data_IF_171712999334
#
_entry.id   IF_171712999334
#
_cell.length_a   1.000
_cell.length_b   1.000
_cell.length_c   1.000
_cell.angle_alpha   90.00
_cell.angle_beta   90.00
_cell.angle_gamma   90.00
#
_symmetry.space_group_name_H-M   'P 1'
#
loop_
_entity.id
_entity.type
_entity.pdbx_description
1 polymer ?
#
# COMPACT_ATOMS: atom_id res chain seq x y z
N UNK A 1 -12.67 -41.99 59.24
CA UNK A 1 -14.44 -41.41 58.50
C UNK A 1 -14.04 -40.51 57.19
N UNK A 2 -15.38 -40.95 56.47
CA UNK A 2 -15.24 -40.40 55.32
C UNK A 2 -14.33 -40.72 54.11
N UNK A 3 -14.63 -41.65 53.59
CA UNK A 3 -15.65 -41.97 52.10
C UNK A 3 -16.07 -40.36 51.59
N UNK A 4 -15.65 -39.92 50.32
CA UNK A 4 -16.12 -40.32 49.33
C UNK A 4 -15.73 -39.77 48.07
N UNK A 5 -15.46 -40.22 46.59
CA UNK A 5 -16.09 -41.30 45.72
C UNK A 5 -14.74 -41.37 44.17
N UNK A 6 -15.63 -42.47 43.31
CA UNK A 6 -14.71 -42.24 41.96
C UNK A 6 -14.94 -41.73 41.34
N UNK A 7 -14.21 -41.76 39.93
CA UNK A 7 -14.58 -41.34 38.95
C UNK A 7 -13.17 -41.88 38.03
N UNK A 8 -14.12 -42.67 36.87
CA UNK A 8 -12.77 -43.24 36.03
C UNK A 8 -13.17 -42.15 34.88
N UNK A 9 -12.10 -41.70 33.67
CA UNK A 9 -12.03 -41.23 32.42
C UNK A 9 -10.63 -42.00 31.38
N UNK A 10 -10.81 -42.72 30.61
CA UNK A 10 -9.55 -43.15 30.00
C UNK A 10 -10.47 -42.74 28.32
N UNK A 11 -9.53 -41.56 27.41
CA UNK A 11 -9.85 -41.61 25.87
C UNK A 11 -8.44 -40.99 25.51
N UNK A 12 -8.14 -41.08 24.43
CA UNK A 12 -7.22 -40.36 23.28
C UNK A 12 -5.81 -39.61 23.83
N UNK A 13 -5.12 -40.18 23.24
CA UNK A 13 -3.65 -39.00 23.20
C UNK A 13 -4.11 -38.88 21.65
N UNK A 14 -4.15 -37.30 21.35
CA UNK A 14 -4.17 -36.09 20.33
C UNK A 14 -2.70 -36.99 19.36
N UNK A 15 -2.70 -37.55 17.89
CA UNK A 15 -1.48 -37.72 17.17
C UNK A 15 -1.07 -36.08 16.72
N UNK A 16 0.45 -36.56 16.43
CA UNK A 16 0.93 -35.29 15.73
C UNK A 16 0.59 -35.42 14.34
N UNK A 17 -0.04 -33.96 13.66
CA UNK A 17 -0.22 -33.74 12.46
C UNK A 17 0.45 -32.70 12.63
N UNK A 18 1.42 -33.25 11.32
CA UNK A 18 2.08 -32.35 10.64
C UNK A 18 1.63 -31.44 9.76
N UNK A 19 1.00 -29.87 10.13
CA UNK A 19 1.05 -29.23 8.97
C UNK A 19 1.25 -27.97 9.67
N UNK A 20 2.29 -27.46 10.17
CA UNK A 20 2.81 -26.40 10.62
C UNK A 20 3.29 -25.33 10.07
N UNK A 21 1.62 -24.63 8.70
CA UNK A 21 1.82 -23.84 8.04
C UNK A 21 1.71 -22.37 8.82
N UNK A 22 2.45 -21.11 9.47
CA UNK A 22 2.15 -20.07 9.83
C UNK A 22 1.29 -19.15 8.80
N UNK A 23 -0.23 -19.67 9.16
CA UNK A 23 -1.39 -18.52 8.61
C UNK A 23 -0.58 -17.48 9.44
N UNK A 24 -0.28 -16.27 8.30
CA UNK A 24 0.09 -14.58 8.73
C UNK A 24 -1.29 -14.73 9.01
N UNK A 25 -0.98 -14.08 10.39
CA UNK A 25 -2.19 -13.61 10.98
C UNK A 25 -2.95 -12.38 10.16
N UNK A 26 -4.29 -12.24 9.86
CA UNK A 26 -4.64 -11.20 9.80
C UNK A 26 -4.36 -9.64 10.20
N UNK A 27 -3.76 -8.89 9.01
CA UNK A 27 -3.20 -7.56 9.41
C UNK A 27 -4.35 -6.69 10.97
N UNK A 28 -5.60 -6.74 10.39
CA UNK A 28 -6.40 -6.38 11.11
C UNK A 28 -6.49 -6.96 12.95
N UNK A 29 -6.21 -8.13 12.99
CA UNK A 29 -5.92 -8.88 14.41
C UNK A 29 -4.30 -8.26 14.89
N UNK A 30 -3.36 -7.40 14.08
CA UNK A 30 -2.29 -6.89 14.55
C UNK A 30 -2.80 -5.61 15.09
N UNK A 31 -3.58 -5.19 14.20
CA UNK A 31 -4.05 -3.54 14.78
C UNK A 31 -5.30 -3.46 15.62
N UNK A 32 -6.03 -4.95 16.03
CA UNK A 32 -6.17 -4.44 17.40
C UNK A 32 -5.81 -5.59 18.59
N UNK A 33 -4.82 -6.24 18.59
CA UNK A 33 -3.84 -6.48 19.52
C UNK A 33 -3.01 -5.09 19.79
N UNK A 34 -2.83 -4.55 19.06
CA UNK A 34 -2.03 -3.95 19.58
C UNK A 34 -2.50 -2.64 20.42
N UNK A 35 -4.26 -2.57 20.76
CA UNK A 35 -4.91 -1.58 21.39
C UNK A 35 -5.44 -2.12 23.12
N UNK A 36 -4.35 -3.74 22.72
CA UNK A 36 -4.98 -4.44 24.47
C UNK A 36 -3.80 -4.21 25.36
N UNK A 37 -3.02 -4.07 24.62
CA UNK A 37 -1.11 -4.67 25.59
C UNK A 37 -0.18 -3.32 26.34
N UNK A 38 -1.25 -1.99 25.43
CA UNK A 38 -0.21 -0.86 25.69
C UNK A 38 1.31 -1.11 24.20
N UNK A 39 0.51 -1.68 23.31
CA UNK A 39 1.43 -1.51 21.86
C UNK A 39 1.55 -0.58 21.39
N UNK A 40 2.67 -0.21 20.60
CA UNK A 40 3.17 0.99 19.91
C UNK A 40 2.21 0.76 18.34
N UNK A 41 1.87 2.16 17.63
CA UNK A 41 1.54 2.17 16.25
C UNK A 41 3.08 1.48 15.36
N UNK A 42 2.96 0.64 14.67
CA UNK A 42 3.60 -0.33 13.85
C UNK A 42 2.98 0.58 12.16
N UNK A 43 3.93 1.04 12.03
CA UNK A 43 3.87 1.46 10.53
C UNK A 43 5.29 0.72 9.54
N UNK A 44 4.63 -0.16 8.21
CA UNK A 44 6.26 -0.55 7.51
C UNK A 44 6.49 -0.31 6.44
N UNK A 45 7.25 -0.06 6.14
CA UNK A 45 8.02 0.80 4.94
C UNK A 45 9.22 -0.40 3.77
N UNK A 46 8.56 -0.08 2.20
CA UNK A 46 8.81 -0.49 1.77
C UNK A 46 9.66 -0.25 0.06
N UNK A 47 10.60 -0.84 -0.01
CA UNK A 47 11.54 0.05 -1.64
C UNK A 47 10.44 -0.16 -2.65
N UNK A 48 9.71 1.04 -2.81
CA UNK A 48 8.62 0.71 -4.13
C UNK A 48 8.90 -0.42 -5.28
N UNK A 49 10.66 -0.83 -5.43
CA UNK A 49 10.92 -0.79 -7.00
C UNK A 49 11.06 -2.52 -6.54
N UNK A 50 11.42 -2.99 -5.91
CA UNK A 50 11.79 -4.16 -5.04
C UNK A 50 10.76 -4.77 -4.55
N UNK A 51 10.13 -3.91 -3.46
CA UNK A 51 9.23 -4.65 -2.92
C UNK A 51 9.69 -4.75 -1.24
N UNK A 52 11.10 -4.78 -1.27
CA UNK A 52 12.35 -5.19 0.23
C UNK A 52 11.44 -4.17 1.42
N UNK A 53 11.82 -4.57 2.47
CA UNK A 53 11.57 -3.22 3.44
C UNK A 53 12.68 -2.69 3.66
N UNK A 54 12.95 -1.10 3.85
CA UNK A 54 13.65 -0.48 4.38
C UNK A 54 13.78 0.12 5.81
N UNK A 55 15.27 -0.82 6.16
CA UNK A 55 15.51 -0.80 7.22
C UNK A 55 16.35 0.37 7.71
N UNK A 56 16.75 0.92 8.82
CA UNK A 56 17.34 2.20 9.26
C UNK A 56 16.91 3.34 8.57
N UNK A 57 15.66 3.50 8.24
CA UNK A 57 14.51 4.89 7.86
C UNK A 57 14.74 5.45 9.10
N UNK A 58 14.49 6.79 8.79
CA UNK A 58 13.97 7.55 10.06
C UNK A 58 12.73 7.99 10.22
N UNK A 59 11.66 7.74 10.55
CA UNK A 59 10.18 7.90 10.84
C UNK A 59 9.69 8.65 11.95
N UNK A 60 9.15 10.07 11.26
CA UNK A 60 8.66 11.26 12.54
C UNK A 60 7.17 11.15 12.12
N UNK A 61 6.11 10.75 13.34
CA UNK A 61 4.77 11.13 13.25
C UNK A 61 4.62 11.99 14.03
N UNK A 62 3.61 12.71 14.07
CA UNK A 62 3.56 14.85 14.32
C UNK A 62 4.74 15.11 14.95
N UNK A 63 5.11 14.57 16.17
CA UNK A 63 6.27 15.26 17.08
C UNK A 63 7.28 14.42 17.63
N UNK A 64 6.71 12.26 17.35
CA UNK A 64 7.01 11.63 17.57
C UNK A 64 8.47 10.84 16.78
N UNK A 65 9.34 9.82 16.79
CA UNK A 65 10.44 9.71 16.02
C UNK A 65 11.07 8.17 16.45
N UNK A 66 10.98 7.15 15.40
CA UNK A 66 11.60 6.27 15.46
C UNK A 66 12.28 5.48 14.11
N UNK A 67 13.08 4.39 14.39
CA UNK A 67 13.69 3.81 13.30
C UNK A 67 12.82 2.40 13.02
N UNK A 68 13.26 2.39 11.47
CA UNK A 68 12.78 0.86 10.79
C UNK A 68 13.71 0.25 11.21
N UNK A 69 13.00 -1.11 11.39
CA UNK A 69 14.19 -2.14 11.97
C UNK A 69 14.48 -3.02 10.57
N UNK A 70 15.01 -4.44 10.49
CA UNK A 70 15.23 -4.88 9.74
C UNK A 70 13.89 -5.53 8.53
N UNK A 71 12.88 -5.69 9.34
CA UNK A 71 11.46 -6.21 8.44
C UNK A 71 10.38 -4.86 7.78
N UNK A 72 11.49 -3.47 7.97
CA UNK A 72 10.72 -2.00 7.54
C UNK A 72 10.31 -1.53 8.98
N UNK A 73 9.73 -2.37 9.71
CA UNK A 73 8.60 -1.80 10.58
C UNK A 73 9.05 -0.66 11.66
N UNK A 74 8.88 0.52 11.73
CA UNK A 74 9.25 1.71 12.67
C UNK A 74 7.92 1.16 13.24
N UNK A 75 8.25 1.63 15.35
CA UNK A 75 7.25 1.94 16.07
C UNK A 75 7.17 2.71 16.82
N UNK A 76 6.00 3.30 17.06
CA UNK A 76 5.85 4.87 17.27
C UNK A 76 4.49 4.73 18.35
N UNK A 77 4.77 6.17 19.40
CA UNK A 77 3.54 5.91 20.03
C UNK A 77 2.42 6.10 19.67
N UNK A 78 0.88 5.47 20.04
CA UNK A 78 -0.12 6.11 19.05
C UNK A 78 -0.55 7.35 19.82
N UNK A 79 -1.05 8.13 18.12
CA UNK A 79 -1.28 9.49 18.48
C UNK A 79 -2.23 9.59 19.31
N UNK A 80 -2.55 10.59 20.62
CA UNK A 80 -3.36 11.54 21.39
C UNK A 80 -4.11 12.48 20.70
N UNK A 81 -5.74 12.21 21.33
CA UNK A 81 -6.76 13.00 20.78
C UNK A 81 -6.80 12.72 19.14
N UNK A 82 -6.99 11.74 18.40
CA UNK A 82 -7.49 11.54 17.41
C UNK A 82 -9.19 11.71 17.34
N UNK A 83 -9.68 12.04 15.99
CA UNK A 83 -10.85 12.48 16.15
C UNK A 83 -11.92 11.24 16.03
N UNK A 84 -13.13 11.15 16.22
CA UNK A 84 -14.22 10.39 16.46
C UNK A 84 -14.45 9.54 14.51
N UNK A 85 -14.42 10.59 14.05
CA UNK A 85 -14.51 10.17 12.72
C UNK A 85 -13.17 10.01 12.08
N UNK A 86 -13.26 10.58 10.77
CA UNK A 86 -12.12 10.56 9.81
C UNK A 86 -11.02 11.97 10.33
N UNK A 87 -9.72 11.18 10.43
CA UNK A 87 -8.19 11.99 10.61
C UNK A 87 -7.01 11.78 10.07
N UNK A 88 -6.27 12.90 10.32
CA UNK A 88 -4.99 12.46 9.04
C UNK A 88 -3.86 13.34 9.40
N UNK A 89 -2.87 12.70 10.12
CA UNK A 89 -1.55 12.58 11.01
C UNK A 89 -0.34 12.96 9.50
N UNK A 90 0.20 13.70 10.39
CA UNK A 90 1.46 14.32 9.12
C UNK A 90 2.96 13.59 9.21
N UNK A 91 3.55 12.71 8.51
CA UNK A 91 4.35 11.80 8.56
C UNK A 91 5.62 11.50 7.52
N UNK A 92 6.69 12.08 8.18
CA UNK A 92 8.00 12.02 6.88
C UNK A 92 8.61 10.88 7.50
N UNK A 93 9.10 10.71 6.41
CA UNK A 93 9.67 9.20 6.06
C UNK A 93 11.62 9.84 5.56
N UNK A 94 12.50 9.36 5.91
CA UNK A 94 13.89 10.41 5.74
C UNK A 94 14.87 8.67 5.00
N UNK A 95 15.57 7.82 4.73
CA UNK A 95 16.66 7.50 4.39
C UNK A 95 17.53 7.95 3.63
N UNK A 96 18.84 7.15 3.46
CA UNK A 96 19.79 7.00 2.06
C UNK A 96 19.66 6.75 0.95
N UNK A 97 19.68 6.97 0.02
CA UNK A 97 18.94 6.28 -1.38
C UNK A 97 18.22 6.62 -1.50
N UNK A 98 16.89 7.04 -0.94
CA UNK A 98 15.39 7.54 -0.67
C UNK A 98 15.40 8.67 -1.16
N UNK A 99 13.84 8.92 -1.64
CA UNK A 99 13.16 10.37 -1.58
C UNK A 99 12.34 10.51 -0.45
N UNK A 100 13.44 11.71 0.22
CA UNK A 100 12.50 12.28 1.62
C UNK A 100 11.02 12.53 1.28
N UNK A 101 10.09 11.81 2.15
CA UNK A 101 9.11 11.52 1.50
C UNK A 101 7.95 12.35 2.72
N UNK A 102 7.13 13.53 2.42
CA UNK A 102 5.58 13.80 3.42
C UNK A 102 4.62 13.61 2.92
N UNK A 103 3.89 12.80 3.89
CA UNK A 103 2.37 12.14 3.40
C UNK A 103 1.45 11.47 4.80
N UNK A 104 0.63 11.05 4.68
CA UNK A 104 -0.86 11.69 5.60
C UNK A 104 -1.16 10.08 6.28
N UNK A 105 -1.08 10.04 7.32
CA UNK A 105 -1.54 8.16 7.66
C UNK A 105 -2.86 9.03 8.04
N UNK A 106 -3.82 8.18 7.31
CA UNK A 106 -5.30 8.02 8.13
C UNK A 106 -5.42 7.17 9.15
N UNK A 107 -6.58 7.56 9.69
CA UNK A 107 -7.33 6.74 11.21
C UNK A 107 -8.51 7.52 10.64
N UNK A 108 -9.39 6.21 10.76
CA UNK A 108 -11.40 6.23 10.60
C UNK A 108 -11.61 5.43 12.33
N UNK A 109 -12.82 6.34 12.62
CA UNK A 109 -13.38 5.34 13.67
C UNK A 109 -12.28 5.06 15.26
N UNK A 110 -11.00 5.84 14.66
CA UNK A 110 -10.10 5.86 15.46
C UNK A 110 -8.66 4.61 15.37
N UNK A 111 -9.43 3.41 14.39
CA UNK A 111 -8.45 2.46 13.63
C UNK A 111 -7.76 3.11 12.49
N UNK A 112 -6.52 2.45 12.90
CA UNK A 112 -5.06 2.69 11.37
C UNK A 112 -5.92 2.24 10.13
N UNK A 113 -5.88 3.31 9.13
CA UNK A 113 -6.52 3.00 7.89
C UNK A 113 -5.46 1.90 7.12
N UNK A 114 -4.31 2.25 7.12
CA UNK A 114 -3.38 1.74 6.08
C UNK A 114 -1.97 1.91 7.40
N UNK A 115 -0.99 0.49 7.45
CA UNK A 115 0.53 0.41 8.37
C UNK A 115 1.07 0.65 6.85
N UNK A 116 1.02 0.16 5.56
CA UNK A 116 2.10 -0.30 4.82
C UNK A 116 2.72 1.21 3.58
N UNK A 117 3.67 1.38 3.22
CA UNK A 117 3.67 2.57 2.46
C UNK A 117 4.85 2.27 1.74
N UNK A 118 5.04 2.62 0.14
CA UNK A 118 5.82 2.01 -0.51
C UNK A 118 6.71 3.10 -1.43
N UNK A 119 8.36 3.81 -0.79
CA UNK A 119 9.01 4.65 -0.71
C UNK A 119 9.26 4.42 -2.40
N UNK A 120 9.72 5.53 -3.22
CA UNK A 120 10.43 5.66 -3.98
C UNK A 120 12.07 5.69 -3.75
N UNK A 121 13.15 4.61 -4.27
CA UNK A 121 14.33 5.45 -4.30
C UNK A 121 14.15 6.69 -5.44
N UNK A 122 15.80 7.04 -4.42
CA UNK A 122 15.91 8.27 -5.95
C UNK A 122 15.93 7.95 -7.14
N UNK A 123 15.09 9.26 -7.53
CA UNK A 123 15.45 9.63 -9.11
C UNK A 123 15.93 10.23 -9.77
N UNK A 124 16.91 10.04 -10.98
CA UNK A 124 17.02 11.04 -11.77
C UNK A 124 15.98 12.65 -12.11
N UNK A 125 16.67 13.62 -12.29
CA UNK A 125 16.19 14.51 -12.83
C UNK A 125 16.30 15.60 -13.72
N UNK A 126 15.76 15.99 -14.36
CA UNK A 126 14.05 16.12 -14.50
C UNK A 126 13.90 14.90 -15.39
N UNK A 127 12.39 15.07 -15.42
CA UNK A 127 11.73 13.79 -16.48
C UNK A 127 11.27 12.17 -16.06
N UNK A 128 11.77 12.32 -14.99
CA UNK A 128 11.33 10.97 -14.00
C UNK A 128 10.42 11.15 -13.49
N UNK A 129 9.24 10.20 -13.73
CA UNK A 129 8.66 10.02 -12.48
C UNK A 129 7.75 8.83 -12.43
N UNK A 130 7.90 8.08 -11.47
CA UNK A 130 7.14 7.01 -10.37
C UNK A 130 6.29 7.14 -10.27
N UNK A 131 5.16 6.62 -10.36
CA UNK A 131 4.30 5.92 -10.23
C UNK A 131 3.59 5.20 -9.16
N UNK A 132 3.28 4.91 -8.10
CA UNK A 132 3.16 3.39 -6.98
C UNK A 132 2.23 3.29 -6.35
N UNK A 133 1.59 2.29 -6.78
CA UNK A 133 0.11 1.76 -6.11
C UNK A 133 0.34 1.25 -4.97
N UNK A 134 -0.02 1.55 -3.66
CA UNK A 134 -0.20 0.77 -2.58
C UNK A 134 -1.80 0.42 -2.55
N UNK A 135 -1.78 -1.02 -1.93
CA UNK A 135 -3.41 -1.29 -1.36
C UNK A 135 -3.03 -1.96 0.05
N UNK A 136 -4.72 -2.56 0.46
CA UNK A 136 -4.67 -3.65 1.74
C UNK A 136 -4.17 -4.69 1.22
N UNK A 137 -4.92 -6.33 2.13
CA UNK A 137 -5.07 -7.54 1.38
C UNK A 137 -5.95 -8.09 0.88
N UNK A 138 -7.11 -6.96 0.69
CA UNK A 138 -8.02 -7.44 -0.27
C UNK A 138 -8.60 -6.14 -1.03
N UNK A 139 -8.59 -6.18 -2.35
CA UNK A 139 -8.53 -7.28 -3.44
C UNK A 139 -6.93 -8.14 -3.33
N UNK A 140 -6.68 -8.99 -3.41
CA UNK A 140 -5.37 -9.77 -3.83
C UNK A 140 -4.45 -8.79 -4.62
N UNK A 141 -5.52 -8.79 -6.43
CA UNK A 141 -4.80 -8.28 -7.28
C UNK A 141 -5.33 -7.15 -7.19
N UNK A 142 -4.16 -6.01 -8.00
CA UNK A 142 -4.64 -4.44 -8.63
C UNK A 142 -3.92 -4.32 -9.70
N UNK A 143 -4.29 -4.47 -10.50
CA UNK A 143 -3.09 -3.99 -12.07
C UNK A 143 -2.78 -2.53 -12.07
N UNK A 144 -1.78 -2.46 -12.12
CA UNK A 144 -1.42 -0.98 -12.73
C UNK A 144 -1.17 -0.71 -14.21
N UNK A 145 -2.01 0.25 -14.55
CA UNK A 145 -2.31 0.62 -16.05
C UNK A 145 -2.06 2.19 -16.50
N UNK A 146 -0.82 2.28 -17.09
CA UNK A 146 -0.94 3.74 -17.28
C UNK A 146 -0.62 3.38 -19.29
N UNK A 147 -1.47 4.33 -20.10
CA UNK A 147 -1.91 4.26 -21.31
C UNK A 147 -1.33 5.78 -21.95
N UNK A 148 -0.24 5.89 -23.18
CA UNK A 148 0.24 6.59 -23.61
C UNK A 148 -0.77 7.33 -24.98
N UNK A 149 -1.39 8.43 -24.77
CA UNK A 149 -2.60 8.38 -25.95
C UNK A 149 -2.25 8.03 -27.42
N UNK A 150 -2.48 7.12 -28.54
CA UNK A 150 -2.04 7.41 -29.86
C UNK A 150 -0.76 6.41 -29.87
N UNK A 151 -0.18 5.63 -28.77
CA UNK A 151 1.34 5.17 -28.53
C UNK A 151 1.14 3.82 -27.81
N UNK A 152 1.35 3.68 -26.41
CA UNK A 152 1.22 2.58 -25.73
C UNK A 152 0.96 2.03 -24.58
N UNK A 153 0.29 0.86 -23.99
CA UNK A 153 -0.26 0.72 -23.02
C UNK A 153 0.45 -0.38 -21.97
N UNK A 154 0.64 0.34 -21.12
CA UNK A 154 1.75 -0.78 -19.98
C UNK A 154 0.39 -1.15 -18.94
N UNK A 155 1.21 -2.77 -18.88
CA UNK A 155 0.33 -3.12 -17.68
C UNK A 155 1.15 -4.84 -17.59
N UNK A 156 0.82 -5.66 -16.44
CA UNK A 156 1.37 -6.72 -16.71
C UNK A 156 1.20 -7.32 -18.23
N UNK A 157 0.36 -7.54 -18.63
CA UNK A 157 0.82 -8.25 -20.27
C UNK A 157 2.06 -7.01 -21.05
N UNK A 158 1.95 -5.95 -21.15
CA UNK A 158 2.68 -5.29 -21.60
C UNK A 158 3.85 -4.52 -20.72
N UNK A 159 4.35 -4.93 -20.07
CA UNK A 159 5.45 -4.32 -18.93
C UNK A 159 6.47 -3.27 -19.49
N UNK A 160 6.76 -3.10 -20.83
CA UNK A 160 7.86 -1.98 -21.12
C UNK A 160 7.50 -1.98 -22.51
N UNK A 161 7.67 -0.56 -22.47
CA UNK A 161 7.73 0.35 -23.84
C UNK A 161 9.11 1.49 -24.16
N UNK A 162 9.83 1.40 -25.12
CA UNK A 162 10.91 1.24 -25.40
C UNK A 162 11.24 3.37 -26.05
N UNK A 163 9.92 3.73 -26.45
CA UNK A 163 9.91 5.22 -26.89
C UNK A 163 10.32 5.79 -25.54
N UNK A 164 9.65 6.18 -24.46
CA UNK A 164 9.10 6.84 -23.46
C UNK A 164 10.34 6.43 -22.52
N UNK A 165 11.03 4.94 -22.46
CA UNK A 165 11.43 4.07 -21.68
C UNK A 165 10.97 3.73 -20.37
N UNK A 166 9.49 3.51 -20.44
CA UNK A 166 8.67 3.35 -19.60
C UNK A 166 8.77 1.58 -19.25
N UNK A 167 8.81 1.27 -18.05
CA UNK A 167 8.47 -0.05 -17.02
C UNK A 167 7.49 -0.18 -16.12
N UNK A 168 6.67 -1.06 -15.82
CA UNK A 168 6.31 -1.94 -15.26
C UNK A 168 7.76 -2.54 -14.12
N UNK A 169 7.92 -1.97 -13.32
CA UNK A 169 9.08 -1.98 -12.57
C UNK A 169 8.84 -3.33 -11.55
N UNK A 170 7.78 -2.99 -10.94
CA UNK A 170 7.20 -4.16 -9.88
C UNK A 170 5.59 -4.72 -10.49
N UNK A 171 5.08 -5.61 -10.20
CA UNK A 171 4.03 -6.29 -10.98
C UNK A 171 3.41 -7.47 -9.48
N UNK A 172 2.47 -7.30 -8.85
CA UNK A 172 2.15 -7.63 -7.53
C UNK A 172 0.60 -7.96 -7.10
N UNK A 173 0.77 -9.51 -7.27
CA UNK A 173 -0.55 -10.58 -7.12
C UNK A 173 -1.15 -11.29 -5.93
N UNK A 174 -0.48 -10.90 -4.77
CA UNK A 174 -0.55 -11.68 -3.90
C UNK A 174 -1.26 -10.88 -2.37
N UNK A 175 -1.15 -9.39 -2.51
CA UNK A 175 -1.50 -8.68 -1.64
C UNK A 175 -0.82 -8.20 -1.07
N UNK A 176 -1.58 -6.36 -0.44
CA UNK A 176 -0.37 -5.69 -0.29
C UNK A 176 0.57 -4.54 -0.99
N UNK A 177 1.05 -5.52 -2.13
CA UNK A 177 1.44 -4.59 -3.57
C UNK A 177 3.18 -4.25 -2.81
N UNK A 178 4.06 -3.17 -3.51
CA UNK A 178 3.18 -2.23 -4.85
C UNK A 178 3.04 -2.96 -5.82
N UNK A 179 2.33 -2.17 -7.04
CA UNK A 179 2.94 -1.94 -8.70
C UNK A 179 3.56 -1.08 -8.08
N UNK A 180 4.18 -0.94 -9.41
CA UNK A 180 5.18 0.48 -9.70
C UNK A 180 5.45 0.59 -10.62
N UNK A 181 5.07 1.59 -11.89
CA UNK A 181 6.07 2.26 -13.14
C UNK A 181 6.78 3.24 -13.07
N UNK A 182 7.88 2.91 -13.59
CA UNK A 182 8.78 4.49 -13.90
C UNK A 182 8.55 5.04 -14.97
N UNK A 183 8.48 6.10 -15.62
CA UNK A 183 8.61 6.73 -17.00
C UNK A 183 10.01 7.58 -16.83
N UNK A 184 10.98 6.63 -17.25
CA UNK A 184 12.19 7.46 -17.61
C UNK A 184 12.31 8.70 -18.12
N UNK A 185 11.55 8.73 -19.40
CA UNK A 185 11.36 9.95 -20.46
C UNK A 185 10.20 10.39 -20.73
N UNK A 186 9.59 11.33 -19.48
CA UNK A 186 8.13 12.18 -19.90
C UNK A 186 8.19 12.78 -20.98
N UNK A 187 7.14 12.69 -22.55
CA UNK A 187 7.08 13.44 -23.33
C UNK A 187 6.21 14.64 -22.79
N UNK A 188 6.67 15.57 -23.09
CA UNK A 188 6.43 17.25 -22.29
C UNK A 188 4.71 17.17 -23.35
N UNK A 189 4.67 16.68 -24.85
CA UNK A 189 3.32 16.83 -25.69
C UNK A 189 2.93 15.66 -25.67
N UNK A 190 2.85 14.84 -24.89
CA UNK A 190 2.19 13.22 -24.43
C UNK A 190 1.19 13.17 -23.38
N UNK A 191 0.39 12.99 -24.04
CA UNK A 191 -1.27 12.58 -22.92
C UNK A 191 -1.03 11.05 -22.64
N UNK A 192 -1.10 11.34 -20.70
CA UNK A 192 -1.08 9.88 -20.19
C UNK A 192 -2.81 10.07 -19.52
N UNK A 193 -2.82 8.60 -19.37
CA UNK A 193 -4.30 7.93 -18.13
C UNK A 193 -3.79 6.98 -17.47
N UNK A 194 -3.23 7.30 -15.98
CA UNK A 194 -3.45 6.22 -15.38
C UNK A 194 -4.55 5.79 -14.58
N UNK A 195 -4.78 4.48 -14.64
CA UNK A 195 -5.65 3.92 -13.65
C UNK A 195 -5.47 2.42 -13.62
N UNK A 196 -6.19 2.23 -12.18
CA UNK A 196 -6.04 0.68 -11.49
C UNK A 196 -7.55 -0.60 -11.75
N UNK A 197 -6.90 -1.85 -11.82
CA UNK A 197 -8.15 -2.34 -12.39
C UNK A 197 -7.89 -3.23 -11.77
N UNK A 198 -8.77 -4.07 -11.10
CA UNK A 198 -9.18 -5.08 -10.08
C UNK A 198 -9.56 -6.38 -10.51
N UNK A 199 -8.53 -6.90 -11.10
CA UNK A 199 -8.19 -8.20 -11.38
C UNK A 199 -8.91 -9.28 -10.81
N UNK A 200 -8.63 -9.29 -9.66
CA UNK A 200 -9.31 -9.98 -8.52
C UNK A 200 -10.84 -10.40 -9.01
N UNK A 201 -11.93 -9.05 -8.83
CA UNK A 201 -13.20 -8.99 -9.08
C UNK A 201 -13.24 -8.57 -10.75
N UNK A 202 -12.65 -8.88 -11.78
CA UNK A 202 -12.69 -8.45 -13.36
C UNK A 202 -13.82 -8.80 -13.92
N UNK A 203 -14.53 -10.03 -12.87
CA UNK A 203 -15.81 -10.33 -13.70
C UNK A 203 -17.48 -9.64 -13.28
N UNK A 204 -16.71 -8.85 -12.23
CA UNK A 204 -17.99 -8.32 -11.14
C UNK A 204 -18.20 -6.44 -11.73
N UNK A 205 -18.58 -6.21 -12.67
CA UNK A 205 -18.93 -5.02 -12.64
C UNK A 205 -19.17 -4.00 -11.35
N UNK A 206 -20.18 -4.63 -10.78
CA UNK A 206 -20.93 -4.21 -9.34
C UNK A 206 -20.14 -4.38 -8.29
N UNK A 207 -18.88 -4.87 -8.16
CA UNK A 207 -17.77 -5.24 -6.83
C UNK A 207 -18.22 -3.74 -6.50
N UNK A 208 -17.66 -4.23 -4.81
CA UNK A 208 -17.26 -3.06 -3.96
C UNK A 208 -15.74 -3.00 -3.69
N UNK A 209 -15.11 -4.11 -4.05
CA UNK A 209 -14.12 -4.60 -3.32
C UNK A 209 -13.21 -3.51 -3.71
N UNK A 210 -13.18 -2.57 -4.78
CA UNK A 210 -12.31 -1.68 -5.17
C UNK A 210 -11.80 -0.42 -4.49
N UNK A 211 -13.55 -0.06 -4.01
CA UNK A 211 -13.83 1.29 -2.93
C UNK A 211 -13.05 0.75 -1.71
N UNK A 212 -13.05 -0.47 -1.03
CA UNK A 212 -12.80 -1.37 -0.20
C UNK A 212 -11.08 -1.43 -0.06
N UNK A 213 -10.89 -1.55 -1.10
CA UNK A 213 -9.37 -1.47 -1.34
C UNK A 213 -8.07 -0.85 -0.60
N UNK A 214 -8.41 -0.13 0.38
CA UNK A 214 -7.38 1.11 0.43
C UNK A 214 -6.59 1.49 -0.26
N UNK A 215 -6.84 1.74 -1.41
CA UNK A 215 -5.88 1.95 -2.78
C UNK A 215 -5.50 3.16 -2.53
N UNK A 216 -4.16 3.48 -2.34
CA UNK A 216 -3.35 4.70 -2.47
C UNK A 216 -2.39 4.58 -4.00
N UNK A 217 -2.48 5.53 -4.98
CA UNK A 217 -1.40 6.01 -5.88
C UNK A 217 -0.80 7.04 -5.60
N UNK A 218 0.97 7.09 -4.86
CA UNK A 218 1.82 8.21 -5.09
C UNK A 218 2.45 8.40 -6.79
N UNK A 219 2.90 9.94 -6.72
CA UNK A 219 3.20 10.29 -7.82
C UNK A 219 4.63 10.66 -7.62
N UNK A 220 5.98 10.11 -7.57
CA UNK A 220 7.30 10.76 -7.37
C UNK A 220 7.76 11.24 -8.44
N UNK A 221 8.28 12.39 -8.20
CA UNK A 221 9.20 13.07 -9.44
C UNK A 221 10.04 14.24 -8.92
N UNK A 222 10.58 15.13 -10.14
CA UNK A 222 11.51 15.75 -9.35
C UNK A 222 12.01 16.05 -8.11
N UNK A 223 12.66 15.10 -7.74
CA UNK A 223 13.09 14.41 -6.21
C UNK A 223 12.29 14.71 -5.01
N UNK A 224 11.09 14.37 -5.55
CA UNK A 224 9.90 14.44 -3.95
C UNK A 224 8.60 13.66 -4.89
N UNK A 225 7.78 13.73 -3.38
CA UNK A 225 6.69 13.27 -4.11
C UNK A 225 6.08 14.56 -3.98
N UNK A 226 4.84 14.48 -5.33
CA UNK A 226 3.85 14.88 -5.91
C UNK A 226 2.89 14.82 -5.65
N UNK A 227 2.22 14.11 -5.78
CA UNK A 227 0.62 13.86 -5.76
C UNK A 227 0.58 12.52 -4.85
N UNK A 228 -0.81 12.15 -3.97
CA UNK A 228 -1.01 11.42 -3.73
C UNK A 228 -2.51 11.28 -4.00
N UNK A 229 -2.90 10.24 -5.12
CA UNK A 229 -4.16 10.35 -4.47
C UNK A 229 -4.75 8.58 -4.08
N UNK A 230 -6.10 8.65 -4.04
CA UNK A 230 -6.74 7.49 -3.20
C UNK A 230 -7.89 7.04 -3.74
N UNK A 231 -8.19 5.65 -3.73
CA UNK A 231 -9.39 5.11 -3.92
C UNK A 231 -10.70 5.96 -3.65
N UNK A 232 -12.00 6.47 -4.15
CA UNK A 232 -13.21 6.41 -3.43
C UNK A 232 -13.58 5.43 -2.77
N UNK A 233 -13.95 5.98 -1.23
CA UNK A 233 -14.40 5.16 -0.47
C UNK A 233 -15.77 4.74 -0.25
N UNK A 234 -16.47 5.17 -1.45
CA UNK A 234 -17.49 4.54 -1.85
C UNK A 234 -18.23 4.63 -3.41
N UNK A 235 -19.16 3.82 -3.61
CA UNK A 235 -19.43 3.53 -5.03
C UNK A 235 -18.90 1.93 -5.62
N UNK A 236 -18.83 1.64 -6.87
CA UNK A 236 -18.86 0.17 -7.06
C UNK A 236 -18.17 0.36 -8.47
N UNK A 237 -17.28 -0.64 -9.35
CA UNK A 237 -16.84 -0.71 -10.30
C UNK A 237 -15.53 -1.90 -10.29
N UNK A 238 -14.73 -1.97 -10.88
CA UNK A 238 -13.40 -2.70 -11.58
C UNK A 238 -12.54 -2.08 -12.00
N UNK A 239 -12.56 -0.60 -11.84
CA UNK A 239 -11.82 0.12 -12.76
C UNK A 239 -11.60 1.43 -12.18
N UNK A 240 -10.83 1.88 -11.21
CA UNK A 240 -10.58 3.14 -10.82
C UNK A 240 -9.50 3.91 -11.60
N UNK A 241 -10.12 5.31 -12.39
CA UNK A 241 -9.31 6.14 -12.92
C UNK A 241 -9.13 7.32 -12.25
N UNK A 242 -7.47 7.43 -12.20
CA UNK A 242 -6.51 8.08 -11.09
C UNK A 242 -6.31 9.51 -11.35
N UNK A 243 -6.00 9.58 -12.37
CA UNK A 243 -5.10 11.02 -12.87
C UNK A 243 -4.96 10.57 -14.52
N UNK A 244 -4.82 12.13 -14.81
CA UNK A 244 -4.30 12.19 -16.07
C UNK A 244 -2.94 13.16 -16.26
N UNK A 245 -1.70 12.83 -17.85
CA UNK A 245 -0.92 13.95 -17.38
C UNK A 245 -1.13 14.36 -18.61
N UNK A 246 -0.69 15.89 -18.82
CA UNK A 246 -1.23 16.28 -20.00
C UNK A 246 -0.24 17.82 -20.18
N UNK A 247 0.85 17.96 -20.86
CA UNK A 247 1.53 18.94 -20.55
C UNK A 247 2.64 19.05 -19.61
N UNK A 248 2.91 18.07 -18.79
CA UNK A 248 3.69 17.88 -18.44
C UNK A 248 2.83 17.91 -16.49
N UNK A 249 1.66 18.25 -16.50
CA UNK A 249 0.99 18.81 -15.72
C UNK A 249 0.05 17.14 -15.32
N UNK A 250 -0.03 16.81 -13.93
CA UNK A 250 -1.23 15.65 -13.15
C UNK A 250 -2.07 16.55 -12.33
N UNK A 251 -3.36 15.85 -13.47
CA UNK A 251 -4.45 16.20 -13.15
C UNK A 251 -5.35 14.97 -12.74
N UNK A 252 -6.21 15.11 -11.68
CA UNK A 252 -6.58 13.70 -10.89
C UNK A 252 -8.06 13.76 -11.39
N UNK A 253 -8.44 12.45 -11.63
CA UNK A 253 -9.82 12.33 -11.76
C UNK A 253 -10.38 11.73 -10.84
N UNK A 254 -10.31 10.77 -10.25
CA UNK A 254 -11.05 10.05 -8.95
C UNK A 254 -12.26 9.17 -9.09
N UNK A 255 -11.99 8.69 -10.30
CA UNK A 255 -13.58 7.65 -10.49
C UNK A 255 -13.73 6.17 -11.25
N UNK A 256 -14.58 5.98 -10.22
CA UNK A 256 -15.08 4.19 -10.35
C UNK A 256 -15.71 4.06 -11.61
N UNK A 257 -15.77 2.75 -12.49
CA UNK A 257 -15.71 2.21 -13.53
C UNK A 257 -16.41 0.55 -13.70
#
# INVERSE_FOLDING_TARGET
MLHLLTAFAVIASPALSKEGSMRRADNFAEIDAIRGDGGGLALRFYDAVTGKPIAGATVVLDSQSARTDRDGRAMLPWPKKLAAGDDARALRFTARGYITTDLKVRFQARTLFNNRFSISPKLPTPKHVRIVLDWGRRPADLDAHLKKSGSYHISYRHKKSYRDRVNLDRDDVDGEGPETITIRQVDDRGTYSYFVHDYSNRSQSNSSALSKSQGRVMVFGDGRLLHVFRVPSAGTGRTWEVFTIKGGEVRGVGRLR
#
